data_IF_254932544161
#
_entry.id   IF_254932544161
#
_cell.length_a   1.000
_cell.length_b   1.000
_cell.length_c   1.000
_cell.angle_alpha   90.00
_cell.angle_beta   90.00
_cell.angle_gamma   90.00
#
_symmetry.space_group_name_H-M   'P 1'
#
loop_
_entity.id
_entity.type
_entity.pdbx_description
1 polymer ?
#
# COMPACT_ATOMS: atom_id res chain seq x y z
N UNK A 1 -3.49 -2.76 -22.01
CA UNK A 1 -2.40 -3.58 -21.77
C UNK A 1 -2.09 -3.42 -20.30
N UNK A 2 -1.86 -5.11 -19.81
CA UNK A 2 -1.21 -4.68 -18.11
C UNK A 2 0.57 -4.26 -17.96
N UNK A 3 0.66 -3.19 -17.13
CA UNK A 3 2.19 -3.15 -17.21
C UNK A 3 2.92 -3.61 -16.04
N UNK A 4 4.28 -3.88 -15.87
CA UNK A 4 4.79 -4.29 -15.21
C UNK A 4 4.98 -4.62 -13.62
N UNK A 5 4.10 -3.41 -13.77
CA UNK A 5 4.26 -2.61 -12.51
C UNK A 5 2.63 -3.28 -11.96
N UNK A 6 1.68 -3.20 -12.91
CA UNK A 6 0.30 -3.53 -12.49
C UNK A 6 0.45 -5.07 -12.23
N UNK A 7 1.18 -6.09 -13.05
CA UNK A 7 1.30 -7.17 -13.10
C UNK A 7 1.69 -7.67 -11.53
N UNK A 8 2.64 -6.89 -10.88
CA UNK A 8 3.23 -7.20 -9.22
C UNK A 8 1.51 -6.75 -8.60
N UNK A 9 1.07 -5.39 -8.72
CA UNK A 9 0.35 -4.90 -7.92
C UNK A 9 -0.77 -5.41 -8.02
N UNK A 10 -1.83 -5.56 -9.23
CA UNK A 10 -3.00 -6.08 -8.83
C UNK A 10 -3.12 -7.48 -8.58
N UNK A 11 -4.41 -7.88 -8.17
CA UNK A 11 -4.74 -9.34 -7.08
C UNK A 11 -5.18 -8.95 -5.82
N UNK A 12 -5.36 -10.56 -5.27
CA UNK A 12 -5.63 -10.30 -3.35
C UNK A 12 -4.21 -11.14 -3.56
N UNK A 13 -3.80 -10.57 -2.28
CA UNK A 13 -2.84 -10.90 -1.14
C UNK A 13 -3.39 -11.00 0.20
N UNK A 14 -2.99 -11.68 0.70
CA UNK A 14 -2.50 -12.26 2.58
C UNK A 14 -1.14 -12.44 3.46
N UNK A 15 -1.34 -11.82 4.44
CA UNK A 15 0.21 -12.14 5.21
C UNK A 15 0.18 -13.65 5.96
N UNK A 16 -0.93 -14.47 5.60
CA UNK A 16 -1.62 -15.83 6.51
C UNK A 16 -0.49 -16.60 7.24
N UNK A 17 1.06 -16.96 6.33
CA UNK A 17 2.08 -17.63 6.91
C UNK A 17 2.93 -16.72 7.75
N UNK A 18 3.10 -15.51 7.93
CA UNK A 18 3.50 -14.21 8.59
C UNK A 18 2.43 -14.23 10.30
N UNK A 19 1.19 -14.10 9.59
CA UNK A 19 -0.03 -14.59 10.88
C UNK A 19 0.11 -15.53 11.61
N UNK A 20 0.50 -16.92 11.24
CA UNK A 20 0.48 -18.07 11.61
C UNK A 20 1.83 -18.14 12.28
N UNK A 21 3.12 -17.69 11.94
CA UNK A 21 4.38 -17.29 12.03
C UNK A 21 4.60 -16.67 13.47
N UNK A 22 3.67 -15.83 13.67
CA UNK A 22 4.13 -14.70 14.88
C UNK A 22 2.37 -14.26 15.38
N UNK A 23 1.46 -15.05 15.97
CA UNK A 23 0.03 -14.67 15.74
C UNK A 23 -0.12 -13.77 17.19
N UNK A 24 1.07 -13.27 18.04
CA UNK A 24 0.39 -12.23 18.78
C UNK A 24 1.32 -11.10 18.41
N UNK A 25 2.04 -10.79 17.17
CA UNK A 25 2.30 -9.93 16.65
C UNK A 25 2.08 -9.43 15.59
N UNK A 26 1.03 -10.14 14.42
CA UNK A 26 0.98 -10.11 13.07
C UNK A 26 -0.92 -10.35 13.58
N UNK A 27 -1.92 -9.77 12.81
CA UNK A 27 -2.86 -9.68 12.76
C UNK A 27 -3.05 -10.45 11.31
N UNK A 28 -3.98 -11.28 11.21
CA UNK A 28 -4.20 -11.93 9.66
C UNK A 28 -4.95 -10.84 8.66
N UNK A 29 -4.38 -9.95 7.57
CA UNK A 29 -4.59 -9.27 6.78
C UNK A 29 -5.11 -9.62 5.22
N UNK A 30 -6.17 -9.07 4.97
CA UNK A 30 -6.05 -9.58 3.45
C UNK A 30 -5.85 -7.53 2.44
N UNK A 31 -5.37 -8.17 1.16
CA UNK A 31 -5.17 -7.30 0.41
C UNK A 31 -5.83 -7.42 -1.13
N UNK A 32 -7.06 -6.38 -1.22
CA UNK A 32 -7.08 -6.34 -2.99
C UNK A 32 -6.99 -5.44 -3.78
N UNK A 33 -5.91 -5.54 -4.66
CA UNK A 33 -6.26 -4.63 -5.71
C UNK A 33 -6.61 -4.92 -7.28
N UNK A 34 -7.85 -4.05 -7.40
CA UNK A 34 -8.60 -4.22 -8.76
C UNK A 34 -8.82 -3.24 -9.62
N UNK A 35 -8.79 -3.43 -11.12
CA UNK A 35 -9.65 -2.18 -11.70
C UNK A 35 -10.18 -1.95 -11.57
N UNK A 36 -11.11 -0.98 -11.49
CA UNK A 36 -11.96 -0.16 -11.66
C UNK A 36 -12.33 1.27 -12.92
N UNK A 37 -13.41 1.97 -13.19
CA UNK A 37 -13.71 2.89 -14.39
C UNK A 37 -13.06 3.53 -13.61
N UNK A 38 -12.25 4.36 -14.76
CA UNK A 38 -11.14 5.85 -14.34
C UNK A 38 -10.10 5.27 -13.34
N UNK A 39 -9.33 4.22 -13.04
CA UNK A 39 -8.41 3.57 -11.97
C UNK A 39 -7.99 2.37 -11.64
N UNK A 40 -7.80 2.47 -10.66
CA UNK A 40 -7.74 0.96 -9.04
C UNK A 40 -8.50 1.56 -7.91
N UNK A 41 -8.75 0.20 -7.72
CA UNK A 41 -8.94 0.47 -6.43
C UNK A 41 -8.71 -0.50 -5.43
N UNK A 42 -8.33 -0.51 -3.97
CA UNK A 42 -7.38 -1.13 -2.73
C UNK A 42 -8.27 -0.95 -1.79
N UNK A 43 -8.43 -2.22 -1.14
CA UNK A 43 -9.45 -2.69 -0.57
C UNK A 43 -8.26 -3.42 0.93
N UNK A 44 -8.72 -3.46 2.18
CA UNK A 44 -7.09 -4.18 2.56
C UNK A 44 -8.59 -4.53 3.86
N UNK A 45 -8.27 -5.68 4.35
CA UNK A 45 -9.27 -6.22 5.64
C UNK A 45 -8.92 -7.12 6.49
N UNK A 46 -9.65 -7.15 8.10
CA UNK A 46 -9.02 -8.25 8.48
C UNK A 46 -9.40 -9.14 8.31
N UNK A 47 -9.23 -10.90 8.13
CA UNK A 47 -9.40 -11.83 7.94
C UNK A 47 -11.13 -12.28 8.75
N UNK A 48 -11.03 -11.83 9.82
CA UNK A 48 -12.20 -12.09 10.67
C UNK A 48 -13.38 -11.09 10.14
N UNK A 49 -13.27 -9.63 9.45
CA UNK A 49 -14.01 -8.45 9.31
C UNK A 49 -14.27 -7.97 7.70
N UNK A 50 -14.49 -9.66 6.72
CA UNK A 50 -14.27 -9.56 5.33
C UNK A 50 -15.07 -7.90 4.33
N UNK A 51 -16.05 -8.20 5.26
CA UNK A 51 -17.27 -7.23 4.71
C UNK A 51 -16.88 -5.57 5.06
N UNK A 52 -16.14 -5.16 5.97
CA UNK A 52 -15.65 -4.28 6.57
C UNK A 52 -14.09 -3.33 5.91
N UNK A 53 -13.57 -3.42 5.18
CA UNK A 53 -12.53 -2.89 5.03
C UNK A 53 -12.46 -1.86 5.64
N UNK A 54 -11.19 -2.45 6.61
CA UNK A 54 -10.34 -0.88 7.09
C UNK A 54 -9.96 0.28 7.12
N UNK A 55 -9.53 -0.13 5.59
CA UNK A 55 -8.51 0.94 4.15
C UNK A 55 -9.35 0.37 3.36
N UNK A 56 -9.61 1.37 2.20
CA UNK A 56 -10.30 1.80 1.71
C UNK A 56 -9.76 3.26 0.21
N UNK A 57 -9.54 2.79 -0.61
CA UNK A 57 -9.18 4.04 -1.81
C UNK A 57 -8.96 3.86 -2.95
N UNK A 58 -8.85 4.89 -4.05
CA UNK A 58 -9.25 4.47 -4.86
C UNK A 58 -7.89 5.61 -5.68
N UNK A 59 -7.48 4.69 -6.86
CA UNK A 59 -5.91 5.43 -7.38
C UNK A 59 -6.22 5.40 -8.75
N UNK A 60 -5.00 6.36 -9.05
CA UNK A 60 -4.51 6.47 -10.80
C UNK A 60 -2.77 6.21 -10.49
N UNK A 61 -2.29 5.63 -12.08
CA UNK A 61 -1.09 5.75 -12.10
C UNK A 61 -0.61 6.52 -13.17
N UNK A 62 0.64 7.46 -12.65
CA UNK A 62 0.98 8.26 -13.95
C UNK A 62 2.71 7.94 -14.25
N UNK A 63 2.66 7.70 -14.96
CA UNK A 63 3.61 6.53 -15.34
C UNK A 63 4.62 8.15 -16.27
N UNK A 64 6.03 8.27 -15.19
CA UNK A 64 7.12 8.95 -15.78
C UNK A 64 8.31 8.80 -16.50
N UNK A 65 8.00 7.39 -16.34
CA UNK A 65 9.05 5.99 -17.61
C UNK A 65 9.00 5.31 -17.02
N UNK A 66 9.33 4.27 -18.10
CA UNK A 66 9.47 2.53 -17.64
C UNK A 66 9.86 2.20 -16.35
N UNK A 67 10.13 3.16 -15.39
CA UNK A 67 10.54 2.46 -13.96
C UNK A 67 10.30 3.39 -13.31
N UNK A 68 9.94 4.44 -13.32
CA UNK A 68 9.10 5.52 -12.50
C UNK A 68 7.62 5.53 -12.65
N UNK A 69 6.74 6.03 -11.15
CA UNK A 69 5.27 6.10 -11.73
C UNK A 69 4.93 6.80 -10.44
N UNK A 70 4.18 7.22 -10.16
CA UNK A 70 3.37 8.07 -9.00
C UNK A 70 1.91 6.94 -9.33
N UNK A 71 1.40 6.97 -8.18
CA UNK A 71 0.42 6.26 -7.03
C UNK A 71 -0.45 7.28 -6.91
N UNK A 72 -1.37 8.33 -7.51
CA UNK A 72 -1.97 8.97 -7.21
C UNK A 72 -3.20 8.43 -5.77
N UNK A 73 -3.13 9.13 -5.10
CA UNK A 73 -4.31 8.43 -3.92
C UNK A 73 -5.62 9.34 -3.62
N UNK A 74 -6.47 8.53 -3.90
CA UNK A 74 -8.11 9.43 -3.75
C UNK A 74 -8.83 8.41 -2.66
N UNK A 75 -9.66 9.41 -2.46
CA UNK A 75 -10.53 8.68 -1.07
C UNK A 75 -12.17 7.55 -2.69
N UNK A 76 -12.59 7.42 -2.02
CA UNK A 76 -13.88 6.61 -2.55
C UNK A 76 -14.98 6.95 -3.24
N UNK A 77 -14.70 8.38 -3.34
CA UNK A 77 -15.63 9.54 -4.24
C UNK A 77 -14.73 10.53 -5.03
N UNK A 78 -13.80 9.75 -5.75
CA UNK A 78 -12.68 10.47 -6.21
C UNK A 78 -12.25 11.74 -5.70
N UNK A 79 -12.11 12.12 -4.65
CA UNK A 79 -11.59 13.38 -4.01
C UNK A 79 -10.57 12.99 -3.58
N UNK A 80 -9.62 13.72 -4.13
CA UNK A 80 -7.47 13.79 -3.95
C UNK A 80 -7.45 13.81 -2.66
N UNK A 81 -6.24 12.65 -2.41
CA UNK A 81 -5.78 13.22 -1.38
C UNK A 81 -4.31 13.86 -1.24
N UNK A 82 -4.55 15.25 -1.14
CA UNK A 82 -4.00 16.19 -1.64
C UNK A 82 -2.34 15.55 -0.26
N UNK A 83 -1.25 15.88 -1.57
CA UNK A 83 0.38 15.39 -0.62
C UNK A 83 0.67 13.75 -0.28
N UNK A 84 -0.68 13.05 -0.59
CA UNK A 84 -0.30 11.85 0.23
C UNK A 84 0.13 10.25 -1.10
N UNK A 85 0.29 11.19 -2.19
CA UNK A 85 0.71 10.40 -3.74
C UNK A 85 2.21 9.50 -3.37
N UNK A 86 2.20 8.23 -4.03
CA UNK A 86 3.29 7.33 -3.69
C UNK A 86 4.37 7.61 -4.81
N UNK A 87 5.51 7.81 -4.94
CA UNK A 87 6.19 7.51 -6.22
C UNK A 87 6.91 6.07 -5.91
N UNK A 88 7.04 5.62 -7.03
CA UNK A 88 7.48 3.98 -6.68
C UNK A 88 8.42 4.08 -8.39
N UNK A 89 9.87 3.39 -7.95
CA UNK A 89 10.90 3.28 -8.77
C UNK A 89 11.05 1.76 -8.87
N UNK A 90 11.49 1.31 -10.13
CA UNK A 90 12.01 0.23 -10.56
C UNK A 90 13.66 -0.10 -10.03
N UNK A 91 13.69 -1.19 -9.71
CA UNK A 91 15.61 -0.71 -9.04
C UNK A 91 15.98 -2.42 -10.22
N UNK A 92 15.64 -3.03 -10.74
CA UNK A 92 15.82 -4.09 -11.90
C UNK A 92 15.46 -5.46 -11.25
N UNK A 93 15.07 -5.21 -10.09
CA UNK A 93 14.52 -6.56 -9.41
C UNK A 93 12.70 -6.70 -8.41
N UNK A 94 13.00 -5.25 -8.19
CA UNK A 94 11.67 -5.09 -6.81
C UNK A 94 11.10 -3.55 -7.93
N UNK A 95 9.90 -3.27 -7.40
CA UNK A 95 9.21 -1.70 -7.50
C UNK A 95 8.86 -1.31 -6.22
N UNK A 96 9.86 -0.21 -5.57
CA UNK A 96 10.00 0.28 -4.45
C UNK A 96 9.20 1.72 -4.15
N UNK A 97 8.40 1.98 -3.81
CA UNK A 97 7.02 2.77 -3.30
C UNK A 97 7.89 3.50 -1.79
N UNK A 98 7.35 4.74 -1.70
CA UNK A 98 7.51 5.54 -0.99
C UNK A 98 6.30 6.81 -1.09
N UNK A 99 5.88 7.49 0.21
CA UNK A 99 5.51 8.97 0.06
C UNK A 99 6.13 10.04 -0.86
N UNK A 100 5.52 10.78 -1.83
CA UNK A 100 5.63 11.64 -2.59
C UNK A 100 6.21 12.89 -1.82
N UNK A 101 7.24 14.05 -1.49
CA UNK A 101 6.95 14.83 -0.98
C UNK A 101 6.68 14.35 0.81
N UNK A 102 6.64 15.48 1.42
CA UNK A 102 6.60 15.15 3.22
C UNK A 102 5.28 15.82 3.79
N UNK A 103 4.49 16.18 3.33
CA UNK A 103 3.43 16.74 3.42
C UNK A 103 2.07 16.02 3.99
N UNK A 104 2.08 14.76 3.86
CA UNK A 104 1.10 13.93 3.91
C UNK A 104 0.95 13.53 5.45
N UNK A 105 -0.04 14.03 5.88
CA UNK A 105 -1.06 13.90 7.33
C UNK A 105 -1.70 13.36 7.48
N UNK A 106 -1.64 12.30 8.58
CA UNK A 106 -3.04 11.43 8.55
C UNK A 106 -2.74 11.03 10.43
N UNK A 107 -3.93 10.99 11.08
CA UNK A 107 -4.56 11.21 12.22
C UNK A 107 -2.82 11.85 13.28
N UNK A 108 -3.27 12.96 12.87
CA UNK A 108 -1.56 13.57 14.03
C UNK A 108 -0.78 13.28 13.35
N UNK A 109 -0.33 12.65 12.82
CA UNK A 109 1.10 12.20 12.43
C UNK A 109 1.76 12.41 10.57
N UNK A 110 2.78 12.49 10.68
CA UNK A 110 3.58 12.76 8.95
C UNK A 110 3.57 11.13 8.91
N UNK A 111 2.91 10.57 7.60
CA UNK A 111 2.80 9.29 7.01
C UNK A 111 4.47 9.26 6.32
N UNK A 112 4.68 7.72 7.11
CA UNK A 112 6.09 7.39 6.22
C UNK A 112 5.23 5.61 6.15
N UNK A 113 5.70 6.18 5.03
CA UNK A 113 5.12 4.43 4.36
C UNK A 113 6.51 3.92 2.78
N UNK A 114 6.77 2.87 3.20
CA UNK A 114 7.16 2.07 2.12
C UNK A 114 6.82 0.54 1.94
N UNK A 115 6.44 0.27 0.80
CA UNK A 115 6.23 -0.59 -0.25
C UNK A 115 6.85 -1.17 -1.05
N UNK A 116 6.84 -2.71 -1.01
CA UNK A 116 7.76 -3.23 -2.12
C UNK A 116 7.30 -4.21 -2.79
N UNK A 117 7.21 -4.07 -4.31
CA UNK A 117 6.47 -5.06 -4.90
C UNK A 117 7.57 -5.57 -5.09
N UNK A 118 7.83 -7.33 -5.35
CA UNK A 118 8.86 -7.93 -5.90
C UNK A 118 7.55 -9.50 -5.98
N UNK A 119 7.80 -9.87 -7.33
CA UNK A 119 7.18 -11.27 -7.99
C UNK A 119 5.81 -10.66 -7.95
N UNK A 120 5.26 -12.05 -6.52
CA UNK A 120 4.01 -12.47 -6.16
C UNK A 120 3.72 -12.01 -4.96
N UNK A 121 4.94 -10.89 -4.35
CA UNK A 121 4.62 -10.18 -2.76
C UNK A 121 4.74 -8.91 -2.71
N UNK A 122 3.74 -8.05 -2.00
CA UNK A 122 3.62 -7.41 -1.43
C UNK A 122 4.17 -6.83 0.21
N UNK A 123 5.38 -6.27 0.51
CA UNK A 123 5.80 -5.72 1.55
C UNK A 123 5.40 -4.35 1.72
N UNK A 124 4.50 -4.21 2.79
CA UNK A 124 4.29 -2.61 3.45
C UNK A 124 4.99 -2.83 4.95
N UNK A 125 4.87 -1.08 5.41
CA UNK A 125 5.01 -0.83 6.45
C UNK A 125 4.64 0.94 6.37
N UNK A 126 3.46 1.13 7.36
CA UNK A 126 3.35 2.23 7.98
C UNK A 126 3.03 2.51 9.00
N UNK A 127 3.95 4.08 8.69
CA UNK A 127 4.03 4.48 10.64
C UNK A 127 3.60 5.98 10.31
N UNK A 128 3.18 6.40 11.37
CA UNK A 128 3.01 8.30 11.44
C UNK A 128 4.27 8.75 12.54
N UNK A 129 4.59 9.67 12.08
CA UNK A 129 5.82 10.47 12.81
C UNK A 129 5.04 12.08 13.62
N UNK A 130 5.33 12.15 14.49
CA UNK A 130 4.79 13.69 15.26
C UNK A 130 6.45 14.60 14.59
N UNK A 131 6.32 15.79 14.90
CA UNK A 131 6.93 17.00 14.83
C UNK A 131 8.20 16.64 15.49
N UNK A 132 8.69 15.96 16.06
CA UNK A 132 9.65 15.34 17.15
C UNK A 132 10.48 14.22 16.21
N UNK A 133 9.52 13.46 15.30
CA UNK A 133 10.05 12.42 14.94
C UNK A 133 9.44 11.14 15.82
N UNK A 134 9.01 11.08 16.63
CA UNK A 134 8.27 10.15 17.48
C UNK A 134 7.21 9.20 16.92
N UNK A 135 6.76 8.12 16.71
CA UNK A 135 6.21 7.17 16.27
C UNK A 135 4.45 7.76 17.32
N UNK A 136 3.69 8.43 16.52
CA UNK A 136 2.31 8.07 17.07
C UNK A 136 1.48 7.09 16.59
N UNK A 137 1.82 6.52 15.57
CA UNK A 137 0.81 5.08 15.28
C UNK A 137 1.80 4.37 14.21
N UNK A 138 1.00 3.11 14.06
CA UNK A 138 1.53 2.01 12.72
C UNK A 138 2.76 1.20 13.85
N UNK A 139 4.14 1.03 13.09
CA UNK A 139 4.86 0.28 13.29
C UNK A 139 5.92 0.34 12.68
N UNK A 140 6.80 -0.49 12.98
CA UNK A 140 8.05 -0.44 12.18
C UNK A 140 8.70 -2.10 11.86
N UNK A 141 7.22 -2.67 12.26
CA UNK A 141 7.32 -3.94 11.58
C UNK A 141 6.62 -4.28 10.27
N UNK A 142 7.53 -4.71 9.45
CA UNK A 142 7.14 -5.39 7.95
C UNK A 142 6.39 -6.15 7.81
N UNK A 143 5.10 -6.07 7.32
CA UNK A 143 3.84 -6.77 6.70
C UNK A 143 4.17 -7.71 5.81
N UNK A 144 4.25 -8.55 5.26
CA UNK A 144 4.97 -9.95 4.21
C UNK A 144 3.25 -10.10 3.86
N UNK A 145 3.02 -9.93 2.73
CA UNK A 145 1.62 -10.11 2.26
C UNK A 145 2.00 -10.78 0.84
N UNK A 146 1.38 -12.50 0.52
CA UNK A 146 1.84 -12.87 -0.52
C UNK A 146 0.23 -13.47 -1.53
N UNK A 147 0.48 -12.97 -2.77
CA UNK A 147 -0.06 -12.97 -3.61
C UNK A 147 -0.65 -14.45 -4.45
N UNK A 148 -2.04 -14.77 -3.76
CA UNK A 148 -2.79 -15.79 -3.81
C UNK A 148 -3.82 -15.71 -4.99
N UNK A 149 -3.81 -16.92 -5.39
CA UNK A 149 -5.69 -16.78 -5.91
C UNK A 149 -6.79 -16.70 -5.04
#
# INVERSE_FOLDING_TARGET
MTTDFEKCLLGKYNNFRQAQSAPTLFSQIEILWERIEGGLHSRQWYRHEKDHPYREGYHKLSYTSDTELIVENYNTDWTRRENCDMIFKFDGRAWNGKILGDMCYRRGGRVVSEIILINKQLHSRDKGLDEFGNRVWGSDTLYIFTKGE
#
